data_IF_170656904043
#
_entry.id   IF_170656904043
#
_cell.length_a   1.000
_cell.length_b   1.000
_cell.length_c   1.000
_cell.angle_alpha   90.00
_cell.angle_beta   90.00
_cell.angle_gamma   90.00
#
_symmetry.space_group_name_H-M   'P 1'
#
loop_
_entity.id
_entity.type
_entity.pdbx_description
1 polymer ?
#
# COMPACT_ATOMS: atom_id res chain seq x y z
N UNK A 1 9.65 -8.73 -15.84
CA UNK A 1 8.99 -9.89 -15.02
C UNK A 1 7.34 -9.44 -16.04
N UNK A 2 7.19 -10.48 -16.66
CA UNK A 2 6.22 -10.52 -17.71
C UNK A 2 5.18 -10.80 -16.80
N UNK A 3 3.99 -9.81 -16.80
CA UNK A 3 2.97 -8.93 -16.48
C UNK A 3 2.01 -10.34 -16.13
N UNK A 4 2.01 -11.63 -16.07
CA UNK A 4 0.79 -12.13 -15.87
C UNK A 4 -0.55 -12.66 -15.16
N UNK A 5 -0.87 -11.02 -15.15
CA UNK A 5 -2.07 -10.84 -14.74
C UNK A 5 -3.45 -11.13 -15.82
N UNK A 6 -3.58 -12.65 -15.83
CA UNK A 6 -4.75 -13.00 -16.98
C UNK A 6 -5.90 -12.18 -16.59
N UNK A 7 -6.07 -11.97 -17.92
CA UNK A 7 -7.58 -10.89 -17.82
C UNK A 7 -7.66 -9.38 -17.62
N UNK A 8 -6.39 -9.28 -16.37
CA UNK A 8 -6.59 -8.03 -15.85
C UNK A 8 -5.74 -6.71 -16.92
N UNK A 9 -6.61 -5.63 -17.45
CA UNK A 9 -6.66 -5.00 -18.25
C UNK A 9 -5.97 -3.57 -17.35
N UNK A 10 -6.01 -2.95 -16.51
CA UNK A 10 -5.45 -1.77 -15.77
C UNK A 10 -5.80 -2.21 -14.30
N UNK A 11 -4.96 -1.70 -13.19
CA UNK A 11 -5.11 -1.69 -12.15
C UNK A 11 -4.23 -0.05 -11.78
N UNK A 12 -4.77 -0.10 -10.16
CA UNK A 12 -4.85 1.05 -9.55
C UNK A 12 -4.78 1.31 -8.00
N UNK A 13 -4.12 2.23 -7.36
CA UNK A 13 -4.57 2.25 -6.07
C UNK A 13 -3.14 2.49 -4.94
N UNK A 14 -3.37 2.12 -3.69
CA UNK A 14 -2.54 2.17 -2.84
C UNK A 14 -2.08 0.78 -2.12
N UNK A 15 -0.48 0.67 -2.15
CA UNK A 15 0.15 0.07 -0.96
C UNK A 15 0.68 0.23 0.14
N UNK A 16 0.73 -0.76 0.79
CA UNK A 16 1.51 -0.38 2.30
C UNK A 16 2.79 -1.36 2.15
N UNK A 17 4.01 -1.04 2.29
CA UNK A 17 4.93 -1.97 2.36
C UNK A 17 5.64 -2.08 4.03
N UNK A 18 6.01 -3.41 4.76
CA UNK A 18 6.94 -3.68 5.75
C UNK A 18 7.94 -2.61 5.66
N UNK A 19 8.86 -2.86 4.98
CA UNK A 19 10.03 -2.15 4.66
C UNK A 19 9.79 -0.42 4.72
N UNK A 20 8.73 -0.13 4.44
CA UNK A 20 8.95 1.72 4.57
C UNK A 20 7.62 1.87 4.70
N UNK A 21 7.24 1.99 6.42
CA UNK A 21 5.86 1.63 7.01
C UNK A 21 5.08 2.73 7.25
N UNK A 22 6.23 4.19 6.94
CA UNK A 22 5.80 5.56 7.60
C UNK A 22 4.84 5.82 5.60
N UNK A 23 5.13 5.21 4.91
CA UNK A 23 4.42 5.89 3.00
C UNK A 23 3.49 4.98 2.90
N UNK A 24 2.71 5.41 2.16
CA UNK A 24 1.85 5.02 1.07
C UNK A 24 2.69 4.74 -0.30
N UNK A 25 2.79 3.69 -0.60
CA UNK A 25 3.05 2.84 -2.51
C UNK A 25 1.92 3.63 -2.92
N UNK A 26 1.81 3.94 -4.02
CA UNK A 26 1.03 4.13 -5.25
C UNK A 26 1.70 3.43 -6.43
N UNK A 27 0.40 2.87 -6.69
CA UNK A 27 0.65 1.89 -8.05
C UNK A 27 -0.40 2.20 -9.29
N UNK A 28 -0.19 1.76 -10.49
CA UNK A 28 -0.88 2.26 -11.81
C UNK A 28 -0.30 1.23 -13.45
N UNK A 29 -1.30 0.17 -13.58
CA UNK A 29 -0.77 -0.39 -14.20
C UNK A 29 -1.89 -0.04 -15.81
N UNK A 30 -1.14 -0.14 -16.75
CA UNK A 30 -2.24 -0.65 -17.83
C UNK A 30 -1.02 -0.95 -18.73
N UNK A 31 -2.21 -2.42 -19.63
CA UNK A 31 -1.64 -3.67 -20.95
C UNK A 31 -0.53 -4.10 -19.64
N UNK A 32 0.61 -3.81 -20.73
CA UNK A 32 1.70 -4.44 -20.13
C UNK A 32 2.42 -3.78 -19.49
N UNK A 33 2.70 -2.11 -18.66
CA UNK A 33 2.65 -1.46 -18.26
C UNK A 33 2.94 -1.51 -16.84
N UNK A 34 3.34 -1.09 -16.09
CA UNK A 34 3.18 -0.97 -14.59
C UNK A 34 4.22 0.11 -14.37
N UNK A 35 3.76 0.81 -13.14
CA UNK A 35 4.73 1.77 -12.32
C UNK A 35 4.24 1.72 -11.21
N UNK A 36 5.16 2.35 -10.33
CA UNK A 36 5.02 2.10 -8.98
C UNK A 36 5.93 3.78 -7.77
N UNK A 37 5.54 4.14 -7.01
CA UNK A 37 5.69 4.93 -6.59
C UNK A 37 5.27 5.70 -5.12
N UNK A 38 6.02 6.87 -4.54
CA UNK A 38 5.24 7.36 -3.30
C UNK A 38 3.80 8.52 -3.50
N UNK A 39 3.12 7.43 -2.84
CA UNK A 39 1.70 7.69 -2.72
C UNK A 39 1.51 8.84 -1.31
N UNK A 40 2.05 9.29 -0.66
CA UNK A 40 3.01 10.09 0.31
C UNK A 40 2.65 9.59 1.54
N UNK A 41 2.64 10.11 2.61
CA UNK A 41 2.94 10.02 3.96
C UNK A 41 1.54 9.03 4.96
N UNK A 42 1.57 8.49 5.61
CA UNK A 42 0.09 7.67 6.19
C UNK A 42 0.18 8.65 7.53
N UNK A 43 -0.89 9.38 7.83
CA UNK A 43 -1.44 10.52 8.98
C UNK A 43 -0.77 9.95 9.94
N UNK A 44 -0.69 8.69 10.15
CA UNK A 44 -0.53 7.76 11.57
C UNK A 44 1.49 7.94 11.81
N UNK A 45 1.92 8.65 10.92
CA UNK A 45 3.47 8.67 10.77
C UNK A 45 3.71 10.15 10.72
N UNK A 46 2.78 10.76 10.27
CA UNK A 46 2.95 12.07 10.52
C UNK A 46 2.89 12.69 11.66
N UNK A 47 3.45 13.57 12.46
CA UNK A 47 3.67 14.91 13.95
C UNK A 47 2.29 15.03 14.07
N UNK A 48 1.47 15.28 15.01
CA UNK A 48 0.28 15.85 15.09
C UNK A 48 0.17 17.17 14.90
N UNK A 49 1.11 18.11 15.27
CA UNK A 49 1.54 19.39 14.97
C UNK A 49 1.96 19.80 14.02
N UNK A 50 1.83 18.80 12.43
CA UNK A 50 1.98 18.85 11.09
C UNK A 50 0.25 18.60 10.82
N UNK A 51 -0.66 17.94 11.54
CA UNK A 51 -1.52 17.67 11.15
C UNK A 51 -2.41 19.27 10.43
N UNK A 52 -3.87 18.89 9.56
CA UNK A 52 -4.35 19.98 9.20
C UNK A 52 -5.42 20.38 10.40
N UNK A 53 -5.96 21.62 10.64
CA UNK A 53 -6.18 22.26 11.73
C UNK A 53 -7.95 22.35 11.01
N UNK A 54 -8.29 21.87 9.78
CA UNK A 54 -9.25 22.01 9.50
C UNK A 54 -10.48 20.91 10.02
N UNK A 55 -11.56 21.00 10.26
CA UNK A 55 -13.04 19.88 10.66
C UNK A 55 -13.01 18.79 9.76
N UNK A 56 -13.13 19.55 8.56
CA UNK A 56 -13.58 18.20 7.42
C UNK A 56 -12.19 17.66 6.73
N UNK A 57 -10.73 18.04 7.20
CA UNK A 57 -9.94 17.05 6.83
C UNK A 57 -9.80 16.25 7.87
N UNK A 58 -9.87 16.27 9.18
CA UNK A 58 -9.44 15.84 10.40
C UNK A 58 -10.74 14.62 10.15
N UNK A 59 -12.37 14.95 10.15
CA UNK A 59 -12.85 13.88 9.87
C UNK A 59 -12.69 12.99 8.63
N UNK A 60 -12.17 13.06 7.75
CA UNK A 60 -11.69 12.32 6.75
C UNK A 60 -10.75 11.66 7.32
N UNK A 61 -9.57 12.01 7.71
CA UNK A 61 -8.58 10.66 8.20
C UNK A 61 -9.51 10.15 8.92
N UNK A 62 -10.01 10.42 10.39
CA UNK A 62 -10.63 9.75 11.08
C UNK A 62 -11.73 8.34 10.74
N UNK A 63 -12.21 8.64 9.68
CA UNK A 63 -13.08 8.00 9.33
C UNK A 63 -12.36 6.66 8.50
N UNK A 64 -11.19 6.77 7.93
CA UNK A 64 -10.22 5.66 8.06
C UNK A 64 -9.90 5.24 8.94
N UNK A 65 -9.62 5.83 9.92
CA UNK A 65 -8.93 5.54 11.36
C UNK A 65 -9.02 3.81 11.95
N UNK A 66 -7.72 3.09 12.35
CA UNK A 66 -7.92 1.73 12.69
C UNK A 66 -7.11 2.25 14.33
N UNK A 67 -7.82 1.53 15.33
CA UNK A 67 -6.70 1.49 16.28
C UNK A 67 -5.23 0.93 16.05
N UNK A 68 -4.47 1.41 16.67
CA UNK A 68 -2.93 1.02 16.31
C UNK A 68 -2.82 0.79 15.49
N UNK A 69 -3.01 1.34 13.90
CA UNK A 69 -2.83 1.37 12.50
C UNK A 69 -2.62 2.43 11.52
N UNK A 70 -3.91 3.02 12.93
CA UNK A 70 -4.23 4.86 12.19
C UNK A 70 -4.91 4.63 10.74
N UNK A 71 -4.56 5.60 10.09
CA UNK A 71 -5.13 6.00 8.16
C UNK A 71 -4.33 4.45 7.16
N UNK A 72 -3.29 3.93 7.83
CA UNK A 72 -2.67 3.20 6.96
C UNK A 72 -3.10 2.31 6.71
N UNK A 73 -3.48 2.13 5.43
CA UNK A 73 -3.61 0.81 4.29
C UNK A 73 -3.90 0.30 2.90
N UNK A 74 -4.26 -0.67 2.01
CA UNK A 74 -3.81 -1.19 1.15
C UNK A 74 -5.09 -1.22 0.36
N UNK A 75 -5.25 -0.45 -0.47
CA UNK A 75 -6.42 -0.46 -1.86
C UNK A 75 -6.18 -0.36 -2.98
N UNK A 76 -6.26 -1.56 -3.75
CA UNK A 76 -5.87 -2.14 -4.96
C UNK A 76 -7.26 -2.15 -5.75
N UNK A 77 -6.91 -1.54 -6.83
CA UNK A 77 -8.34 -1.56 -7.68
C UNK A 77 -7.97 -2.44 -9.27
N UNK A 78 -8.54 -3.75 -9.21
CA UNK A 78 -8.10 -4.77 -10.70
C UNK A 78 -9.62 -4.22 -11.71
N UNK A 79 -9.29 -3.91 -13.13
CA UNK A 79 -10.04 -4.11 -13.90
C UNK A 79 -9.59 -4.71 -15.40
N UNK A 80 -10.77 -5.47 -15.18
CA UNK A 80 -10.82 -6.50 -16.51
C UNK A 80 -11.76 -7.39 -17.52
N UNK A 81 -11.50 -8.32 -17.80
CA UNK A 81 -12.61 -9.38 -18.52
C UNK A 81 -12.18 -10.35 -18.23
N UNK A 82 -12.61 -11.43 -17.61
CA UNK A 82 -12.36 -12.93 -17.87
C UNK A 82 -11.15 -13.00 -16.67
N UNK A 83 -11.18 -12.27 -15.45
CA UNK A 83 -10.27 -11.80 -14.60
C UNK A 83 -9.91 -13.37 -13.98
N UNK A 84 -8.74 -13.87 -13.40
CA UNK A 84 -8.81 -15.48 -12.63
C UNK A 84 -9.03 -14.20 -11.28
N UNK A 85 -9.92 -14.19 -10.59
CA UNK A 85 -10.17 -13.28 -9.45
C UNK A 85 -9.26 -14.08 -8.12
N UNK A 86 -9.68 -15.66 -8.42
CA UNK A 86 -8.96 -16.51 -7.22
C UNK A 86 -7.45 -16.56 -6.92
N UNK A 87 -7.09 -16.82 -8.30
CA UNK A 87 -5.08 -16.03 -8.09
C UNK A 87 -4.69 -14.79 -8.31
N UNK A 88 -5.36 -14.14 -8.51
CA UNK A 88 -4.89 -12.63 -8.04
C UNK A 88 -5.38 -12.48 -6.36
N UNK A 89 -6.02 -13.46 -5.64
CA UNK A 89 -6.40 -13.01 -4.59
C UNK A 89 -5.05 -13.55 -4.12
N UNK A 90 -5.00 -14.86 -3.87
CA UNK A 90 -3.53 -15.62 -2.96
C UNK A 90 -2.55 -14.76 -3.91
N UNK A 91 -2.20 -13.81 -5.06
CA UNK A 91 -0.91 -13.66 -4.71
C UNK A 91 -1.27 -12.49 -3.89
N UNK A 92 -2.18 -11.58 -4.21
CA UNK A 92 -1.84 -10.66 -2.86
C UNK A 92 -1.82 -11.27 -1.76
N UNK A 93 -2.53 -11.74 -1.13
CA UNK A 93 -2.60 -12.77 0.13
C UNK A 93 -1.03 -13.28 0.26
N UNK A 94 -0.77 -13.72 -0.46
CA UNK A 94 0.96 -14.50 -0.14
C UNK A 94 1.82 -12.76 -0.04
N UNK A 95 1.52 -11.96 -0.37
CA UNK A 95 2.68 -10.59 -0.02
C UNK A 95 1.87 -10.30 1.06
N UNK A 96 0.72 -10.49 2.01
CA UNK A 96 1.07 -10.31 3.29
C UNK A 96 1.78 -10.41 4.71
N UNK A 97 2.06 -9.71 5.15
CA UNK A 97 2.59 -10.60 6.97
C UNK A 97 1.97 -11.26 7.35
N UNK A 98 2.41 -12.43 7.59
CA UNK A 98 1.98 -13.03 8.59
C UNK A 98 1.78 -12.32 10.09
N UNK A 99 0.36 -12.91 10.83
CA UNK A 99 0.22 -12.78 12.29
C UNK A 99 1.86 -12.45 12.93
N UNK A 100 2.36 -13.40 12.73
CA UNK A 100 4.11 -13.19 13.49
C UNK A 100 4.78 -12.18 13.26
N UNK A 101 4.75 -11.76 11.52
CA UNK A 101 5.67 -10.72 11.44
C UNK A 101 5.15 -9.24 11.50
N UNK A 102 3.83 -9.45 11.47
CA UNK A 102 2.78 -8.37 11.97
C UNK A 102 2.91 -7.89 13.29
N UNK A 103 3.12 -8.87 14.15
CA UNK A 103 3.54 -8.81 15.86
C UNK A 103 4.75 -7.96 15.95
N UNK A 104 5.66 -8.23 14.74
CA UNK A 104 7.01 -8.00 15.16
C UNK A 104 7.10 -6.02 15.27
N UNK A 105 6.29 -5.37 14.82
CA UNK A 105 6.00 -4.24 14.56
C UNK A 105 6.94 -3.49 13.23
N UNK A 106 6.55 -1.92 13.03
CA UNK A 106 7.24 -1.42 12.27
C UNK A 106 8.57 -1.37 12.42
N UNK A 107 9.15 -0.95 13.94
CA UNK A 107 10.65 -0.87 14.01
C UNK A 107 11.31 -2.34 13.56
N UNK A 108 10.71 -3.47 13.35
CA UNK A 108 11.56 -4.79 12.83
C UNK A 108 11.64 -4.46 11.58
N UNK A 109 10.28 -4.46 10.82
CA UNK A 109 9.29 -4.36 9.37
C UNK A 109 10.68 -3.22 8.62
N UNK A 110 11.15 -2.73 9.14
CA UNK A 110 12.13 -1.93 8.07
C UNK A 110 13.40 -2.16 7.41
N UNK A 111 13.42 -3.34 8.32
CA UNK A 111 14.60 -4.17 8.11
C UNK A 111 14.51 -5.85 6.92
N UNK A 112 12.78 -5.80 6.63
CA UNK A 112 12.75 -6.85 5.45
C UNK A 112 13.17 -6.15 4.48
N UNK A 113 13.51 -7.50 3.87
CA UNK A 113 13.85 -7.13 2.14
C UNK A 113 12.98 -6.33 1.27
N UNK A 114 13.20 -5.69 0.68
CA UNK A 114 12.70 -4.30 -0.20
C UNK A 114 12.83 -4.72 -1.43
N UNK A 115 11.82 -5.53 -1.92
CA UNK A 115 11.49 -5.65 -3.64
C UNK A 115 11.68 -4.65 -4.54
N UNK A 116 11.47 -3.43 -4.08
CA UNK A 116 11.39 -2.06 -4.61
C UNK A 116 12.19 -1.07 -5.21
N UNK A 117 12.32 -0.56 -6.27
CA UNK A 117 13.28 0.60 -6.09
C UNK A 117 12.66 1.50 -5.55
N UNK A 118 14.26 2.51 -4.78
CA UNK A 118 13.74 3.55 -3.81
C UNK A 118 13.30 4.64 -4.89
N UNK A 119 12.44 5.27 -4.12
CA UNK A 119 11.31 6.75 -4.08
C UNK A 119 12.04 7.76 -3.91
N UNK A 120 13.40 7.76 -3.04
CA UNK A 120 14.00 8.73 -2.61
C UNK A 120 15.51 8.19 -3.66
N UNK A 121 16.34 9.98 -3.81
CA UNK A 121 17.86 9.54 -4.34
C UNK A 121 18.24 10.02 -2.95
N UNK A 122 19.19 8.57 -2.73
CA UNK A 122 20.37 8.65 -1.95
C UNK A 122 20.88 9.91 -1.60
#
# INVERSE_FOLDING_TARGET
MENDLKGVVRSKGYFWLASRPEFAGSWSQAGGVARQGLGGMWWASVPKERWPEDDESLKFIMSNWLEGIGDARQELVFIGMNMDEPELRSRLDAALLTDKEMAEGPQNWSHYPDPIEPWFDN
#
